data_IF_746456854621
#
_entry.id   IF_746456854621
#
_cell.length_a   1.000
_cell.length_b   1.000
_cell.length_c   1.000
_cell.angle_alpha   90.00
_cell.angle_beta   90.00
_cell.angle_gamma   90.00
#
_symmetry.space_group_name_H-M   'P 1'
#
loop_
_entity.id
_entity.type
_entity.pdbx_description
1 polymer ?
#
# COMPACT_ATOMS: atom_id res chain seq x y z
N UNK A 1 29.76 -11.26 -9.90
CA UNK A 1 28.51 -10.09 -9.19
C UNK A 1 27.35 -10.77 -8.14
N UNK A 2 27.19 -12.12 -8.77
CA UNK A 2 26.30 -13.01 -7.87
C UNK A 2 26.96 -13.01 -6.70
N UNK A 3 28.04 -13.44 -6.49
CA UNK A 3 29.40 -13.36 -5.24
C UNK A 3 29.10 -12.28 -4.49
N UNK A 4 29.46 -11.02 -4.69
CA UNK A 4 29.06 -9.47 -3.95
C UNK A 4 27.76 -9.62 -3.65
N UNK A 5 26.65 -9.70 -4.37
CA UNK A 5 25.07 -9.73 -3.31
C UNK A 5 24.69 -10.43 -2.69
N UNK A 6 25.25 -11.58 -2.91
CA UNK A 6 25.46 -12.88 -1.46
C UNK A 6 26.28 -12.86 -0.47
N UNK A 7 27.47 -12.21 -0.47
CA UNK A 7 27.74 -11.22 0.69
C UNK A 7 26.93 -10.10 1.26
N UNK A 8 26.74 -9.14 0.90
CA UNK A 8 26.01 -8.75 1.03
C UNK A 8 24.52 -9.16 1.95
N UNK A 9 23.95 -9.22 1.20
CA UNK A 9 22.68 -10.22 2.00
C UNK A 9 23.11 -10.70 3.39
N UNK A 10 24.47 -11.62 3.12
CA UNK A 10 24.08 -12.45 4.38
C UNK A 10 24.75 -11.18 5.58
N UNK A 11 25.33 -10.22 4.83
CA UNK A 11 25.84 -9.28 6.01
C UNK A 11 25.07 -8.41 6.57
N UNK A 12 24.08 -7.73 5.90
CA UNK A 12 22.20 -7.53 6.26
C UNK A 12 22.15 -8.56 7.10
N UNK A 13 21.53 -10.20 6.69
CA UNK A 13 20.81 -10.56 7.67
C UNK A 13 21.40 -11.32 9.01
N UNK A 14 22.77 -10.93 9.03
CA UNK A 14 23.73 -10.98 10.44
C UNK A 14 22.80 -10.32 11.08
N UNK A 15 23.42 -9.01 10.44
CA UNK A 15 23.12 -7.69 11.18
C UNK A 15 21.45 -7.12 12.17
N UNK A 16 20.51 -7.97 10.87
CA UNK A 16 19.22 -7.72 11.39
C UNK A 16 18.67 -9.05 12.20
N UNK A 17 19.45 -10.16 12.39
CA UNK A 17 19.42 -11.10 13.68
C UNK A 17 19.61 -10.33 15.19
N UNK A 18 21.47 -10.18 14.67
CA UNK A 18 21.55 -9.38 15.82
C UNK A 18 21.24 -8.55 16.62
N UNK A 19 20.33 -7.65 15.46
CA UNK A 19 19.42 -6.43 16.27
C UNK A 19 18.43 -6.85 16.77
N UNK A 20 17.39 -7.51 16.26
CA UNK A 20 16.30 -8.74 16.94
C UNK A 20 16.76 -8.93 18.27
N UNK A 21 17.63 -9.70 18.38
CA UNK A 21 17.78 -10.73 19.46
C UNK A 21 18.47 -9.40 20.32
N UNK A 22 19.09 -8.38 20.36
CA UNK A 22 19.18 -7.11 21.07
C UNK A 22 18.12 -6.35 21.62
N UNK A 23 17.04 -6.37 20.59
CA UNK A 23 15.69 -6.05 20.76
C UNK A 23 14.89 -6.61 21.55
N UNK A 24 15.18 -7.79 21.74
CA UNK A 24 14.08 -8.97 22.81
C UNK A 24 13.56 -8.78 23.34
N UNK A 25 14.72 -7.91 24.26
CA UNK A 25 14.43 -7.36 25.82
C UNK A 25 14.45 -5.95 25.74
N UNK A 26 13.26 -5.23 25.51
CA UNK A 26 13.41 -3.44 25.58
C UNK A 26 13.43 -3.01 26.60
N UNK A 27 13.98 -3.73 27.60
CA UNK A 27 13.80 -3.48 29.13
C UNK A 27 15.57 -2.77 29.79
N UNK A 28 16.11 -3.15 28.69
CA UNK A 28 17.85 -3.22 29.02
C UNK A 28 18.13 -2.06 27.70
N UNK A 29 17.39 -1.62 27.29
CA UNK A 29 17.58 -0.69 26.43
C UNK A 29 17.56 0.87 27.02
N UNK A 30 17.97 1.63 26.40
CA UNK A 30 18.19 3.68 26.91
C UNK A 30 17.32 3.88 25.36
N UNK A 31 16.88 4.84 25.22
CA UNK A 31 16.16 5.57 24.19
C UNK A 31 17.34 6.77 23.47
N UNK A 32 18.11 7.11 24.64
CA UNK A 32 19.48 7.89 24.28
C UNK A 32 20.39 6.91 23.17
N UNK A 33 20.49 5.49 23.70
CA UNK A 33 21.69 5.21 23.11
C UNK A 33 21.28 4.47 21.74
N UNK A 34 20.02 3.88 21.85
CA UNK A 34 19.15 3.87 20.28
C UNK A 34 18.88 4.27 19.36
N UNK A 35 18.72 5.50 19.77
CA UNK A 35 17.75 6.75 18.80
C UNK A 35 18.75 7.06 17.43
N UNK A 36 19.55 7.31 17.93
CA UNK A 36 21.02 7.71 16.53
C UNK A 36 21.20 6.33 15.80
N UNK A 37 21.12 5.33 16.15
CA UNK A 37 21.36 4.15 15.31
C UNK A 37 20.32 3.79 15.15
N UNK A 38 18.87 3.83 15.26
CA UNK A 38 17.50 3.66 14.92
C UNK A 38 17.42 4.53 13.88
N UNK A 39 18.00 5.79 13.58
CA UNK A 39 17.34 7.12 12.64
C UNK A 39 18.56 6.60 11.47
N UNK A 40 20.07 5.86 11.65
CA UNK A 40 20.44 5.85 11.09
C UNK A 40 20.13 4.60 10.13
N UNK A 41 19.50 3.63 10.65
CA UNK A 41 18.97 2.36 10.15
C UNK A 41 18.17 2.93 9.37
N UNK A 42 17.14 3.35 9.63
CA UNK A 42 16.10 4.10 9.06
C UNK A 42 16.54 4.69 7.41
N UNK A 43 17.74 5.31 7.69
CA UNK A 43 18.29 5.54 6.14
C UNK A 43 18.68 4.42 5.26
N UNK A 44 19.29 3.85 5.66
CA UNK A 44 19.42 2.63 5.29
C UNK A 44 18.22 1.88 3.84
N UNK A 45 17.55 1.78 5.23
CA UNK A 45 16.13 0.83 4.90
C UNK A 45 15.22 1.93 3.57
N UNK A 46 15.86 3.20 3.18
CA UNK A 46 15.14 4.25 2.49
C UNK A 46 16.17 3.66 1.11
N UNK A 47 17.32 3.31 0.89
CA UNK A 47 17.99 2.92 -0.03
C UNK A 47 17.61 1.67 -0.44
N UNK A 48 17.37 0.65 0.35
CA UNK A 48 16.40 -0.54 0.23
C UNK A 48 15.47 -0.40 -0.33
N UNK A 49 14.05 0.65 -0.03
CA UNK A 49 13.52 1.16 -1.28
C UNK A 49 13.69 0.63 -2.85
N UNK A 50 14.52 1.54 -2.82
CA UNK A 50 14.90 1.38 -4.27
C UNK A 50 15.45 -0.14 -5.19
N UNK A 51 15.97 -0.79 -3.67
CA UNK A 51 17.05 -1.81 -4.41
C UNK A 51 15.40 -2.73 -4.97
N UNK A 52 14.46 -2.73 -3.76
CA UNK A 52 12.86 -3.61 -3.74
C UNK A 52 12.06 -3.35 -5.27
N UNK A 53 12.27 -1.84 -5.32
CA UNK A 53 11.77 -0.98 -6.54
C UNK A 53 12.71 -1.82 -7.95
N UNK A 54 13.86 -1.86 -7.88
CA UNK A 54 14.45 -2.06 -8.79
C UNK A 54 14.63 -3.96 -9.37
N UNK A 55 14.23 -4.50 -8.18
CA UNK A 55 14.02 -6.34 -8.43
C UNK A 55 12.94 -6.54 -8.70
N UNK A 56 11.68 -5.72 -8.30
CA UNK A 56 10.20 -5.79 -8.57
C UNK A 56 10.48 -5.23 -10.19
N UNK A 57 10.89 -4.37 -10.51
CA UNK A 57 10.87 -3.85 -12.06
C UNK A 57 11.38 -5.26 -13.10
N UNK A 58 12.49 -5.89 -12.44
CA UNK A 58 13.59 -7.27 -12.97
C UNK A 58 12.26 -8.37 -13.40
N UNK A 59 11.81 -8.49 -11.66
CA UNK A 59 10.86 -9.43 -11.79
C UNK A 59 9.62 -8.94 -12.44
N UNK A 60 9.42 -7.92 -13.23
CA UNK A 60 8.43 -7.64 -14.33
C UNK A 60 8.63 -7.80 -15.68
N UNK A 61 10.19 -7.49 -16.15
CA UNK A 61 10.53 -7.99 -17.14
C UNK A 61 11.13 -9.43 -17.67
N UNK A 62 11.01 -9.90 -16.37
CA UNK A 62 11.22 -11.76 -16.60
C UNK A 62 9.95 -12.29 -16.80
N UNK A 63 9.05 -11.89 -16.46
CA UNK A 63 7.95 -12.56 -16.42
C UNK A 63 7.97 -13.57 -15.24
N UNK A 64 8.37 -13.35 -14.27
CA UNK A 64 8.40 -14.14 -12.54
C UNK A 64 7.59 -14.62 -12.03
N UNK A 65 6.58 -13.95 -12.66
CA UNK A 65 5.18 -15.02 -12.28
C UNK A 65 5.08 -16.07 -13.19
N UNK A 66 5.75 -16.68 -14.02
CA UNK A 66 5.70 -18.14 -14.66
C UNK A 66 6.34 -18.62 -13.54
N UNK A 67 7.07 -18.47 -12.89
CA UNK A 67 7.87 -19.35 -11.67
C UNK A 67 6.55 -19.46 -10.50
N UNK A 68 5.94 -19.31 -10.36
CA UNK A 68 4.89 -19.56 -9.38
C UNK A 68 3.53 -20.18 -9.99
N UNK A 69 3.56 -20.07 -11.59
CA UNK A 69 2.83 -20.43 -12.33
C UNK A 69 1.03 -19.51 -12.44
N UNK A 70 1.85 -18.34 -12.07
CA UNK A 70 1.15 -17.00 -12.14
C UNK A 70 1.07 -16.16 -13.79
N UNK A 71 0.55 -15.57 -14.38
CA UNK A 71 0.37 -14.83 -15.66
C UNK A 71 1.23 -13.66 -14.95
N UNK A 72 0.82 -12.87 -14.21
CA UNK A 72 1.54 -11.75 -13.53
C UNK A 72 2.46 -11.50 -12.54
N UNK A 73 3.81 -11.02 -12.65
CA UNK A 73 5.09 -10.93 -11.36
C UNK A 73 4.74 -10.35 -10.04
N UNK A 74 3.33 -9.77 -10.29
CA UNK A 74 3.04 -9.48 -8.95
C UNK A 74 2.56 -10.71 -7.89
N UNK A 75 2.54 -11.67 -8.69
CA UNK A 75 2.19 -13.13 -8.09
C UNK A 75 3.80 -13.49 -6.87
N UNK A 76 4.55 -13.71 -8.01
CA UNK A 76 5.39 -13.86 -7.37
C UNK A 76 6.39 -12.79 -6.50
N UNK A 77 5.93 -11.91 -6.38
CA UNK A 77 6.26 -10.86 -5.31
C UNK A 77 5.48 -10.96 -4.03
N UNK A 78 4.30 -11.52 -4.31
CA UNK A 78 3.81 -11.93 -3.13
C UNK A 78 3.60 -13.36 -2.36
N UNK A 79 3.91 -14.45 -3.08
CA UNK A 79 4.11 -15.81 -2.69
C UNK A 79 5.51 -15.78 -2.11
N UNK A 80 6.81 -15.28 -3.21
CA UNK A 80 7.78 -15.46 -2.90
C UNK A 80 8.21 -14.79 -1.41
N UNK A 81 7.69 -13.68 -1.77
CA UNK A 81 8.31 -12.27 -0.79
C UNK A 81 7.73 -11.93 0.51
N UNK A 82 6.89 -12.96 0.44
CA UNK A 82 5.58 -12.67 1.58
C UNK A 82 5.28 -11.40 1.76
N UNK A 83 4.98 -10.64 0.75
CA UNK A 83 4.36 -8.88 0.60
C UNK A 83 2.74 -9.22 0.18
N UNK A 84 2.29 -7.82 1.11
CA UNK A 84 0.79 -7.67 0.48
C UNK A 84 0.83 -7.71 -1.15
N UNK A 85 -0.71 -7.49 -1.07
CA UNK A 85 -1.07 -7.36 -2.64
C UNK A 85 -0.36 -5.25 -2.88
N UNK A 86 -0.83 -4.96 -2.02
CA UNK A 86 -0.78 -3.37 -2.02
C UNK A 86 0.73 -2.73 -2.07
N UNK A 87 1.94 -3.36 -1.63
CA UNK A 87 2.99 -3.41 -1.16
C UNK A 87 3.81 -3.52 -2.49
N UNK A 88 3.43 -5.24 -3.08
CA UNK A 88 3.74 -5.55 -4.35
C UNK A 88 3.88 -4.60 -5.79
N UNK A 89 2.38 -4.02 -5.41
CA UNK A 89 2.06 -2.95 -6.77
C UNK A 89 2.83 -1.79 -6.45
N UNK A 90 3.02 -1.32 -5.09
CA UNK A 90 3.68 -0.21 -4.43
C UNK A 90 4.87 -0.19 -5.09
N UNK A 91 5.49 -1.33 -4.74
CA UNK A 91 7.30 -1.71 -5.62
C UNK A 91 7.29 -1.48 -7.10
N UNK A 92 6.20 -2.22 -7.68
CA UNK A 92 6.02 -2.33 -9.04
C UNK A 92 5.74 -1.13 -9.88
N UNK A 93 5.57 -0.34 -9.08
CA UNK A 93 5.05 1.20 -9.59
C UNK A 93 6.53 2.09 -8.81
N UNK A 94 6.71 2.14 -8.23
CA UNK A 94 8.01 2.72 -8.30
C UNK A 94 9.50 2.12 -9.23
N UNK A 95 9.26 0.85 -9.33
CA UNK A 95 10.15 0.28 -9.87
C UNK A 95 9.93 1.12 -11.97
N UNK A 96 8.56 0.98 -12.26
CA UNK A 96 8.72 1.73 -13.57
C UNK A 96 8.81 3.15 -13.58
N UNK A 97 8.71 3.86 -12.43
CA UNK A 97 8.70 5.09 -12.50
C UNK A 97 10.06 5.64 -12.68
N UNK A 98 11.20 4.62 -12.14
CA UNK A 98 12.49 4.96 -11.65
C UNK A 98 13.25 4.21 -12.53
N UNK A 99 12.73 2.72 -13.46
CA UNK A 99 13.38 2.43 -14.54
C UNK A 99 13.16 1.97 -15.82
N UNK A 100 11.47 2.02 -16.15
CA UNK A 100 10.65 2.74 -16.70
C UNK A 100 11.20 3.43 -18.31
N UNK A 101 10.86 3.34 -19.14
CA UNK A 101 11.09 4.04 -20.58
C UNK A 101 10.30 5.26 -20.28
N UNK A 102 10.71 6.44 -20.37
CA UNK A 102 10.08 7.97 -20.50
C UNK A 102 8.57 7.49 -21.31
N UNK A 103 7.57 7.97 -21.47
CA UNK A 103 6.50 8.09 -22.26
C UNK A 103 7.01 9.14 -23.38
N UNK A 104 6.96 8.10 -24.73
CA UNK A 104 7.28 8.77 -26.12
C UNK A 104 6.79 10.26 -26.38
N UNK A 105 7.40 11.29 -26.62
CA UNK A 105 7.03 12.97 -26.34
C UNK A 105 6.46 13.00 -27.86
N UNK A 106 4.68 13.04 -27.27
CA UNK A 106 3.56 13.22 -28.07
C UNK A 106 3.83 14.05 -29.56
N UNK A 107 4.21 13.43 -30.29
CA UNK A 107 4.34 14.39 -31.52
C UNK A 107 3.47 15.34 -31.75
N UNK A 108 3.62 16.15 -31.44
CA UNK A 108 2.58 17.64 -31.99
C UNK A 108 1.97 17.25 -33.16
N UNK A 109 0.17 17.61 -33.55
CA UNK A 109 -0.26 17.38 -34.82
C UNK A 109 0.42 17.41 -35.58
N UNK A 110 0.97 17.46 -36.97
CA UNK A 110 1.44 17.89 -38.46
C UNK A 110 0.00 18.70 -38.26
N UNK A 111 0.59 20.12 -38.33
CA UNK A 111 0.19 21.55 -38.83
C UNK A 111 -0.42 21.25 -40.66
N UNK A 112 -1.72 20.27 -40.82
CA UNK A 112 -2.25 20.59 -42.31
C UNK A 112 -2.47 22.31 -42.29
N UNK A 113 -1.73 22.74 -42.93
CA UNK A 113 -1.76 24.13 -43.52
C UNK A 113 -2.82 23.42 -45.37
N UNK A 114 -4.28 23.37 -45.00
CA UNK A 114 -4.93 23.97 -46.14
C UNK A 114 -6.06 24.35 -45.76
N UNK A 115 -5.92 25.63 -46.73
CA UNK A 115 -7.21 26.57 -46.92
C UNK A 115 -8.85 25.95 -47.07
N UNK A 116 -9.66 26.37 -46.47
CA UNK A 116 -11.20 26.77 -47.13
C UNK A 116 -12.04 26.77 -46.10
N UNK A 117 -12.74 28.03 -46.15
CA UNK A 117 -13.84 28.23 -46.11
C UNK A 117 -15.15 28.03 -44.77
N UNK A 118 -15.11 29.28 -44.13
CA UNK A 118 -15.91 29.45 -42.89
C UNK A 118 -17.37 28.90 -43.91
N UNK A 119 -18.21 27.85 -43.11
CA UNK A 119 -19.55 27.44 -42.83
C UNK A 119 -19.82 27.53 -41.70
N UNK A 120 -20.63 28.99 -41.40
CA UNK A 120 -21.40 28.86 -40.12
C UNK A 120 -22.05 28.06 -39.38
N UNK A 121 -21.96 27.39 -38.39
CA UNK A 121 -22.90 26.31 -37.32
C UNK A 121 -22.62 26.72 -36.37
N UNK A 122 -23.62 27.61 -35.10
CA UNK A 122 -23.32 27.69 -33.94
C UNK A 122 -23.71 26.03 -33.49
N UNK A 123 -22.48 25.41 -32.70
CA UNK A 123 -22.63 24.23 -31.73
C UNK A 123 -23.11 24.47 -30.53
N UNK A 124 -24.70 24.43 -30.17
CA UNK A 124 -25.06 25.11 -28.88
C UNK A 124 -24.00 24.46 -27.87
N UNK A 125 -23.21 24.41 -26.86
CA UNK A 125 -22.91 23.95 -25.79
C UNK A 125 -23.71 23.32 -24.93
N UNK A 126 -23.76 21.75 -24.99
CA UNK A 126 -24.60 21.35 -24.00
C UNK A 126 -24.53 21.02 -22.93
N UNK A 127 -23.74 21.48 -21.73
CA UNK A 127 -23.46 21.49 -20.25
C UNK A 127 -24.35 20.87 -19.39
N UNK A 128 -23.97 19.18 -19.84
CA UNK A 128 -24.65 18.15 -19.50
C UNK A 128 -23.90 17.91 -18.17
N UNK A 129 -23.79 18.34 -16.86
CA UNK A 129 -24.27 17.32 -15.69
C UNK A 129 -24.28 18.69 -14.92
N UNK A 130 -25.88 18.66 -15.02
CA UNK A 130 -26.73 19.23 -13.46
C UNK A 130 -27.59 17.80 -13.05
N UNK A 131 -26.74 17.41 -12.27
CA UNK A 131 -27.24 16.54 -11.04
C UNK A 131 -28.57 16.94 -10.22
N UNK A 132 -29.97 16.46 -10.86
CA UNK A 132 -30.72 17.22 -9.71
C UNK A 132 -30.46 17.23 -8.52
N UNK A 133 -31.06 18.42 -7.43
CA UNK A 133 -30.75 18.60 -6.62
C UNK A 133 -31.57 17.80 -5.37
N UNK A 134 -33.01 17.43 -6.23
CA UNK A 134 -33.68 16.16 -5.28
C UNK A 134 -33.81 15.16 -4.90
N UNK A 135 -32.00 14.82 -5.29
CA UNK A 135 -31.55 13.67 -4.58
C UNK A 135 -31.12 13.47 -3.16
N UNK A 136 -30.74 14.75 -3.44
CA UNK A 136 -30.10 14.86 -1.29
C UNK A 136 -31.12 15.10 -0.44
N UNK A 137 -32.36 15.59 -1.01
CA UNK A 137 -33.24 16.13 0.34
C UNK A 137 -33.95 14.47 0.81
N UNK A 138 -33.98 13.59 -0.31
CA UNK A 138 -34.76 12.04 0.09
C UNK A 138 -33.67 11.19 0.39
N UNK A 139 -32.66 11.71 0.98
CA UNK A 139 -31.72 10.71 1.93
C UNK A 139 -31.59 11.02 3.08
N UNK A 140 -31.87 12.70 3.38
CA UNK A 140 -31.96 13.39 4.69
C UNK A 140 -33.51 12.82 5.50
N UNK A 141 -34.69 12.85 4.23
CA UNK A 141 -35.71 12.74 5.39
C UNK A 141 -35.84 11.36 5.49
N UNK A 142 -35.19 10.54 5.07
CA UNK A 142 -35.44 9.10 5.56
C UNK A 142 -34.55 8.59 6.54
N UNK A 143 -33.57 9.54 7.32
CA UNK A 143 -32.84 8.95 8.28
C UNK A 143 -33.57 9.68 9.52
N UNK A 144 -34.33 10.76 9.05
CA UNK A 144 -35.49 11.34 10.37
C UNK A 144 -36.86 10.51 10.57
N UNK A 145 -37.51 9.44 10.15
CA UNK A 145 -38.46 8.93 10.21
C UNK A 145 -38.47 7.20 11.10
N UNK A 146 -37.03 7.30 11.71
CA UNK A 146 -36.84 5.97 12.76
C UNK A 146 -36.77 6.25 14.24
N UNK A 147 -37.03 7.33 14.35
CA UNK A 147 -36.69 7.86 15.83
C UNK A 147 -38.41 7.65 16.51
N UNK A 148 -38.40 6.57 17.08
CA UNK A 148 -39.97 6.18 17.71
C UNK A 148 -40.21 4.74 18.18
N UNK A 149 -40.54 4.25 19.53
CA UNK A 149 -40.51 3.31 20.35
C UNK A 149 -39.04 2.28 20.28
N UNK A 150 -39.04 1.85 21.51
CA UNK A 150 -39.28 1.80 22.58
C UNK A 150 -38.42 1.53 24.10
N UNK A 151 -38.83 2.65 25.35
CA UNK A 151 -38.24 1.79 26.22
C UNK A 151 -38.62 1.04 27.38
N UNK A 152 -38.30 -0.18 27.61
CA UNK A 152 -38.50 -0.39 29.26
C UNK A 152 -36.99 -1.38 29.09
N UNK A 153 -36.99 -1.13 30.59
CA UNK A 153 -35.84 -1.55 31.93
C UNK A 153 -36.10 -3.12 32.09
N UNK A 154 -34.60 -3.72 32.10
CA UNK A 154 -34.77 -4.59 32.93
C UNK A 154 -33.40 -4.47 33.30
N UNK A 155 -33.41 -5.11 34.88
CA UNK A 155 -32.48 -4.77 35.71
C UNK A 155 -31.34 -6.14 35.69
N UNK A 156 -30.24 -5.73 36.69
CA UNK A 156 -29.77 -6.77 37.24
C UNK A 156 -29.48 -7.76 37.01
N UNK A 157 -28.65 -8.86 37.23
CA UNK A 157 -27.97 -9.55 37.98
C UNK A 157 -26.09 -9.42 38.09
N UNK A 158 -25.32 -9.12 39.18
CA UNK A 158 -24.28 -9.83 39.86
C UNK A 158 -23.74 -11.59 39.74
N UNK A 159 -22.75 -11.63 38.82
CA UNK A 159 -22.14 -13.09 39.82
C UNK A 159 -21.11 -12.43 39.77
N UNK A 160 -20.44 -11.94 41.37
CA UNK A 160 -19.24 -12.56 41.69
C UNK A 160 -19.27 -13.57 41.90
N UNK A 161 -17.91 -14.24 41.23
CA UNK A 161 -17.23 -15.13 42.91
C UNK A 161 -15.93 -15.57 42.43
N UNK A 162 -15.07 -15.11 42.73
CA UNK A 162 -13.81 -16.69 42.27
C UNK A 162 -13.43 -17.47 44.13
N UNK A 163 -12.15 -17.79 44.62
CA UNK A 163 -11.60 -19.20 43.94
C UNK A 163 -11.87 -20.21 44.66
N UNK A 164 -10.72 -21.70 44.56
CA UNK A 164 -9.95 -22.10 45.20
C UNK A 164 -10.44 -23.76 44.69
N UNK A 165 -9.28 -24.95 44.41
CA UNK A 165 -9.34 -26.17 45.18
C UNK A 165 -7.51 -26.25 44.82
N UNK A 166 -7.11 -26.71 46.13
CA UNK A 166 -5.86 -26.88 46.44
C UNK A 166 -5.08 -28.10 45.80
N UNK A 167 -3.39 -28.22 45.87
CA UNK A 167 -2.94 -29.11 45.95
C UNK A 167 -2.73 -29.83 46.90
N UNK A 168 -2.40 -31.56 46.90
CA UNK A 168 -2.07 -32.51 47.82
C UNK A 168 -1.99 -33.79 47.05
N UNK A 169 -1.00 -34.79 47.68
CA UNK A 169 0.21 -34.41 48.54
C UNK A 169 1.83 -35.00 48.23
#
# INVERSE_FOLDING_TARGET
MTSTITRCVNDISAALRTLSELFADPSALTFSDIRHEMERLEEQFKKKATIDAAFAFIAEREEAGRIVGANYSNAYLQQCLDLSKGEAYNRLERGRLLFGQPPAPSTPPASEESTEELSLAPMKWSNSRQLPEERLTRLVQRSKTSSGANSTSCSKLAWTNAPASTPQP
#
